data_IF_768881618730
#
_entry.id   IF_768881618730
#
_cell.length_a   1.000
_cell.length_b   1.000
_cell.length_c   1.000
_cell.angle_alpha   90.00
_cell.angle_beta   90.00
_cell.angle_gamma   90.00
#
_symmetry.space_group_name_H-M   'P 1'
#
loop_
_entity.id
_entity.type
_entity.pdbx_description
1 polymer ?
#
# COMPACT_ATOMS: atom_id res chain seq x y z
N UNK A 1 18.50 -1.87 -18.27
CA UNK A 1 18.49 -1.03 -17.02
C UNK A 1 17.51 0.13 -17.13
N UNK A 2 16.67 0.48 -16.56
CA UNK A 2 15.61 1.40 -16.41
C UNK A 2 16.53 3.22 -16.82
N UNK A 3 16.07 3.59 -17.92
CA UNK A 3 16.93 5.24 -18.17
C UNK A 3 15.52 6.13 -17.48
N UNK A 4 16.02 7.19 -16.95
CA UNK A 4 14.81 8.18 -16.48
C UNK A 4 15.17 9.22 -17.81
N UNK A 5 14.03 9.80 -18.21
CA UNK A 5 14.22 10.84 -18.84
C UNK A 5 12.94 12.60 -18.36
N UNK A 6 13.16 13.34 -18.46
CA UNK A 6 12.36 14.57 -18.13
C UNK A 6 11.65 14.72 -19.64
N UNK A 7 10.40 15.15 -18.78
CA UNK A 7 9.29 15.49 -20.16
C UNK A 7 8.36 16.83 -19.58
N UNK A 8 7.71 16.94 -21.04
CA UNK A 8 7.40 18.43 -20.90
C UNK A 8 6.74 18.73 -19.47
N UNK A 9 6.63 20.21 -18.95
CA UNK A 9 6.08 20.52 -17.78
C UNK A 9 6.25 20.08 -16.65
N UNK A 10 7.30 19.29 -16.24
CA UNK A 10 7.78 18.92 -15.11
C UNK A 10 7.72 17.62 -14.88
N UNK A 11 6.67 16.44 -15.98
CA UNK A 11 6.56 15.18 -15.73
C UNK A 11 7.92 14.57 -15.67
N UNK A 12 7.87 13.51 -15.46
CA UNK A 12 9.25 12.43 -15.31
C UNK A 12 8.88 11.54 -16.18
N UNK A 13 9.48 10.87 -16.99
CA UNK A 13 9.41 10.07 -17.42
C UNK A 13 10.73 8.74 -17.46
N UNK A 14 10.18 7.20 -17.36
CA UNK A 14 10.91 6.03 -17.49
C UNK A 14 10.85 4.98 -18.18
N UNK A 15 12.14 4.18 -19.11
CA UNK A 15 11.77 3.43 -19.34
C UNK A 15 12.53 2.31 -19.40
N UNK A 16 12.34 0.78 -19.65
CA UNK A 16 12.81 -0.19 -19.33
C UNK A 16 12.49 -1.41 -20.62
N UNK A 17 13.35 -0.84 -21.82
CA UNK A 17 13.30 -2.06 -23.20
C UNK A 17 13.94 -3.02 -22.96
N UNK A 18 12.92 -3.95 -23.33
CA UNK A 18 13.20 -5.60 -23.23
C UNK A 18 12.58 -6.29 -24.28
N UNK A 19 13.63 -6.93 -25.21
CA UNK A 19 12.83 -7.78 -26.40
C UNK A 19 12.18 -9.21 -26.06
N UNK A 20 11.89 -9.31 -25.13
CA UNK A 20 11.74 -11.24 -24.21
C UNK A 20 10.55 -11.33 -24.44
N UNK A 21 9.70 -10.62 -24.89
CA UNK A 21 7.85 -10.84 -24.58
C UNK A 21 7.46 -9.28 -25.87
N UNK A 22 7.01 -9.85 -26.97
CA UNK A 22 5.99 -8.55 -27.52
C UNK A 22 5.10 -8.07 -26.82
N UNK A 23 5.62 -7.65 -25.44
CA UNK A 23 4.27 -7.02 -24.77
C UNK A 23 5.02 -5.15 -24.77
N UNK A 24 4.01 -4.54 -24.63
CA UNK A 24 4.41 -3.49 -23.57
C UNK A 24 3.34 -2.67 -22.58
N UNK A 25 4.26 -2.43 -21.43
CA UNK A 25 3.62 -2.29 -19.68
C UNK A 25 3.99 -0.57 -20.09
N UNK A 26 2.39 0.00 -19.51
CA UNK A 26 2.89 1.15 -19.47
C UNK A 26 2.03 1.79 -17.73
N UNK A 27 2.72 2.52 -17.18
CA UNK A 27 2.33 2.44 -15.66
C UNK A 27 2.15 5.06 -15.63
N UNK A 28 1.03 4.94 -15.42
CA UNK A 28 1.02 6.76 -15.66
C UNK A 28 0.50 6.74 -14.28
N UNK A 29 1.13 7.63 -13.42
CA UNK A 29 1.23 7.83 -11.69
C UNK A 29 1.01 9.09 -11.61
N UNK A 30 0.59 9.95 -10.76
CA UNK A 30 0.46 11.04 -10.02
C UNK A 30 0.85 11.00 -8.57
N UNK A 31 1.77 12.03 -7.92
CA UNK A 31 2.11 12.09 -6.45
C UNK A 31 1.14 12.70 -5.45
N UNK A 32 -0.06 12.18 -5.99
CA UNK A 32 -1.31 12.67 -5.12
C UNK A 32 -2.53 11.10 -5.15
N UNK A 33 -2.97 11.16 -3.64
CA UNK A 33 -3.88 9.67 -3.26
C UNK A 33 -4.47 10.22 -2.19
N UNK A 34 -4.52 9.39 -1.19
CA UNK A 34 -5.69 9.55 -0.17
C UNK A 34 -5.78 10.53 0.72
N UNK A 35 -4.38 10.47 0.99
CA UNK A 35 -3.62 12.05 1.85
C UNK A 35 -4.37 13.38 1.84
N UNK A 36 -4.85 13.51 0.10
CA UNK A 36 -5.03 15.11 -0.37
C UNK A 36 -6.87 15.24 -0.48
N UNK A 37 -7.40 14.43 0.01
CA UNK A 37 -8.93 14.46 0.35
C UNK A 37 -8.77 15.38 1.30
N UNK A 38 -10.31 16.19 1.05
CA UNK A 38 -10.24 17.17 1.81
C UNK A 38 -10.90 16.87 3.16
N UNK A 39 -11.05 17.13 4.30
CA UNK A 39 -12.01 16.84 5.53
C UNK A 39 -13.39 16.40 5.13
N UNK A 40 -14.08 15.26 5.63
CA UNK A 40 -15.58 15.23 5.63
C UNK A 40 -15.13 14.36 3.81
N UNK A 41 -14.76 14.73 2.97
CA UNK A 41 -14.44 13.63 1.57
C UNK A 41 -13.31 12.41 1.37
N UNK A 42 -13.44 11.97 2.48
CA UNK A 42 -12.41 10.36 2.26
C UNK A 42 -12.94 10.16 1.10
N UNK A 43 -12.23 9.60 0.36
CA UNK A 43 -12.19 8.18 -1.00
C UNK A 43 -12.50 9.29 -2.27
N UNK A 44 -12.67 10.54 -2.15
CA UNK A 44 -12.56 11.38 -3.53
C UNK A 44 -11.81 11.30 -4.80
N UNK A 45 -10.33 11.40 -3.55
CA UNK A 45 -9.32 11.37 -4.61
C UNK A 45 -9.74 9.78 -5.86
N UNK A 46 -9.75 8.37 -4.57
CA UNK A 46 -9.85 7.31 -5.46
C UNK A 46 -11.13 7.21 -6.24
N UNK A 47 -12.03 8.03 -6.38
CA UNK A 47 -13.70 8.17 -6.85
C UNK A 47 -13.48 9.16 -8.07
N UNK A 48 -12.57 10.24 -8.26
CA UNK A 48 -12.14 10.86 -9.13
C UNK A 48 -11.23 10.08 -10.26
N UNK A 49 -10.16 9.69 -9.74
CA UNK A 49 -9.64 8.83 -10.76
C UNK A 49 -10.36 7.24 -11.02
N UNK A 50 -11.01 6.73 -10.59
CA UNK A 50 -12.55 5.60 -11.22
C UNK A 50 -13.22 6.58 -12.17
N UNK A 51 -13.68 7.37 -12.04
CA UNK A 51 -14.10 8.57 -12.98
C UNK A 51 -13.44 8.25 -14.01
N UNK A 52 -11.95 8.27 -14.73
CA UNK A 52 -11.54 8.75 -15.80
C UNK A 52 -11.61 6.97 -17.43
N UNK A 53 -12.68 5.91 -16.37
CA UNK A 53 -12.56 5.10 -17.01
C UNK A 53 -14.27 4.71 -17.39
N UNK A 54 -15.34 6.05 -16.31
CA UNK A 54 -16.48 6.11 -16.82
C UNK A 54 -17.12 7.01 -17.94
N UNK A 55 -16.37 6.91 -19.14
CA UNK A 55 -16.45 8.41 -19.93
C UNK A 55 -15.17 9.36 -19.94
N UNK A 56 -15.05 9.73 -21.61
CA UNK A 56 -14.16 9.99 -21.99
C UNK A 56 -14.07 10.49 -23.28
N UNK A 57 -14.00 12.22 -23.81
CA UNK A 57 -14.14 12.31 -24.82
C UNK A 57 -15.05 11.80 -25.89
N UNK A 58 -16.39 11.94 -25.34
CA UNK A 58 -17.78 11.40 -26.31
C UNK A 58 -17.76 10.01 -26.00
N UNK A 59 -16.42 9.50 -25.46
CA UNK A 59 -16.80 7.74 -25.05
C UNK A 59 -17.45 7.62 -24.19
N UNK A 60 -18.56 6.54 -24.25
CA UNK A 60 -19.02 5.96 -22.72
C UNK A 60 -18.11 5.03 -22.42
N UNK A 61 -18.43 4.41 -21.01
CA UNK A 61 -17.91 3.62 -20.21
C UNK A 61 -17.98 2.16 -20.92
N UNK A 62 -19.04 2.08 -21.92
CA UNK A 62 -18.91 0.71 -22.20
C UNK A 62 -18.00 0.45 -23.69
N UNK A 63 -17.98 1.75 -24.58
CA UNK A 63 -16.92 1.92 -25.19
C UNK A 63 -15.27 2.01 -24.81
N UNK A 64 -15.35 2.65 -23.99
CA UNK A 64 -13.92 2.42 -23.21
C UNK A 64 -13.34 0.87 -22.94
N UNK A 65 -14.44 0.16 -22.41
CA UNK A 65 -14.16 -1.33 -21.83
C UNK A 65 -13.94 -2.12 -23.39
N UNK A 66 -15.00 -1.95 -23.98
CA UNK A 66 -15.05 -2.51 -25.66
C UNK A 66 -13.89 -2.57 -26.59
N UNK A 67 -13.12 -1.06 -26.27
CA UNK A 67 -11.80 -0.71 -26.92
C UNK A 67 -10.63 -1.49 -26.02
N UNK A 68 -10.39 -1.20 -24.71
CA UNK A 68 -9.52 -1.94 -24.29
C UNK A 68 -9.51 -3.48 -24.86
N UNK A 69 -10.69 -4.18 -24.38
CA UNK A 69 -11.23 -5.65 -25.01
C UNK A 69 -10.44 -6.18 -26.53
N UNK A 70 -10.47 -4.99 -27.53
CA UNK A 70 -10.18 -5.10 -28.90
C UNK A 70 -8.92 -4.86 -28.91
N UNK A 71 -8.38 -4.28 -28.15
CA UNK A 71 -6.64 -3.79 -27.63
C UNK A 71 -6.06 -5.18 -27.42
N UNK A 72 -6.94 -5.85 -26.72
CA UNK A 72 -6.14 -7.03 -26.40
C UNK A 72 -5.60 -6.23 -25.12
N UNK A 73 -5.81 -5.24 -24.33
CA UNK A 73 -5.08 -4.65 -23.42
C UNK A 73 -6.08 -5.11 -22.20
N UNK A 74 -4.98 -4.32 -20.78
CA UNK A 74 -5.42 -4.62 -19.14
C UNK A 74 -5.15 -3.70 -19.09
N UNK A 75 -5.85 -2.55 -18.40
CA UNK A 75 -5.83 -1.33 -17.53
C UNK A 75 -6.58 -1.62 -16.26
N UNK A 76 -5.61 -1.44 -15.41
CA UNK A 76 -5.92 -1.24 -14.06
C UNK A 76 -5.69 0.02 -12.66
N UNK A 77 -6.62 0.47 -12.15
CA UNK A 77 -6.66 1.75 -11.28
C UNK A 77 -5.53 0.88 -10.04
N UNK A 78 -4.81 2.09 -9.59
CA UNK A 78 -4.57 1.60 -7.77
C UNK A 78 -4.61 3.27 -7.00
N UNK A 79 -4.93 3.03 -6.06
CA UNK A 79 -4.83 4.47 -5.58
C UNK A 79 -4.74 4.13 -3.82
N UNK A 80 -3.41 4.60 -3.66
CA UNK A 80 -2.68 4.23 -1.76
C UNK A 80 -2.83 5.68 -1.99
N UNK A 81 -2.15 5.96 0.00
CA UNK A 81 -1.95 6.75 0.47
C UNK A 81 -1.68 8.44 -0.68
N UNK A 82 -0.28 8.17 -0.75
CA UNK A 82 0.14 9.24 -1.86
C UNK A 82 0.20 9.06 -3.31
N UNK A 83 -0.46 8.38 -3.78
CA UNK A 83 -0.08 7.78 -5.16
C UNK A 83 -1.78 7.52 -5.65
N UNK A 84 -1.74 8.09 -6.60
CA UNK A 84 -2.58 7.32 -7.96
C UNK A 84 -2.49 6.95 -9.24
N UNK A 85 -2.47 5.22 -9.81
CA UNK A 85 -1.66 5.27 -10.98
C UNK A 85 -2.35 3.89 -11.80
N UNK A 86 -2.21 3.92 -12.98
CA UNK A 86 -2.93 3.51 -14.28
C UNK A 86 -2.07 2.47 -14.68
N UNK A 87 -2.06 1.59 -14.55
CA UNK A 87 -1.52 0.32 -14.95
C UNK A 87 -1.97 -0.62 -16.39
N UNK A 88 -1.17 -0.08 -17.40
CA UNK A 88 -1.55 -0.62 -18.51
C UNK A 88 -0.50 -1.73 -19.27
N UNK A 89 -1.22 -2.87 -19.89
CA UNK A 89 -0.15 -3.84 -20.72
C UNK A 89 -1.14 -3.71 -21.84
N UNK A 90 -0.56 -4.44 -23.13
CA UNK A 90 -0.82 -4.42 -24.06
C UNK A 90 0.33 -4.81 -25.12
N UNK A 91 -0.50 -5.72 -26.10
CA UNK A 91 0.43 -6.15 -27.13
C UNK A 91 1.36 -4.94 -27.60
N UNK A 92 2.58 -5.31 -28.73
CA UNK A 92 3.26 -4.63 -28.72
C UNK A 92 2.68 -3.89 -30.19
N UNK A 93 1.88 -4.01 -31.22
CA UNK A 93 1.47 -3.56 -32.00
C UNK A 93 0.44 -2.70 -32.29
N UNK A 94 -0.47 -2.65 -30.83
CA UNK A 94 -1.68 -1.85 -30.27
C UNK A 94 -1.19 -0.74 -29.69
N UNK A 95 0.02 -0.57 -29.18
CA UNK A 95 0.87 0.81 -28.50
C UNK A 95 0.09 1.78 -28.64
N UNK A 96 -0.11 2.55 -29.83
CA UNK A 96 -0.03 3.56 -30.27
C UNK A 96 -1.44 4.24 -30.17
N UNK A 97 -2.73 2.94 -30.33
CA UNK A 97 -4.16 3.63 -30.30
C UNK A 97 -4.29 3.33 -28.57
N UNK A 98 -3.76 2.32 -27.55
CA UNK A 98 -3.39 2.43 -26.69
C UNK A 98 -3.22 3.39 -25.44
N UNK A 99 -2.33 3.93 -26.30
CA UNK A 99 -1.23 5.45 -25.84
C UNK A 99 -2.81 6.35 -25.94
N UNK A 100 -3.06 6.39 -26.90
CA UNK A 100 -4.54 7.32 -27.48
C UNK A 100 -5.38 7.09 -26.38
N UNK A 101 -6.10 6.19 -26.84
CA UNK A 101 -6.97 5.61 -25.41
C UNK A 101 -6.99 6.59 -23.78
N UNK A 102 -5.75 6.11 -23.38
CA UNK A 102 -5.48 6.47 -22.08
C UNK A 102 -5.05 7.78 -22.13
N UNK A 103 -4.09 9.03 -22.96
CA UNK A 103 -4.30 9.73 -23.13
C UNK A 103 -5.90 10.92 -23.40
N UNK A 104 -6.95 10.34 -23.86
CA UNK A 104 -8.53 11.07 -24.04
C UNK A 104 -8.89 10.94 -22.32
N UNK A 105 -8.74 9.56 -21.97
CA UNK A 105 -9.04 8.91 -20.31
C UNK A 105 -8.42 10.45 -19.50
N UNK A 106 -7.15 10.26 -19.91
CA UNK A 106 -6.53 11.54 -18.60
C UNK A 106 -7.01 13.07 -18.97
N UNK A 107 -7.04 13.57 -20.38
CA UNK A 107 -7.22 14.48 -20.73
C UNK A 107 -8.44 15.38 -20.61
N UNK A 108 -9.81 14.49 -20.82
CA UNK A 108 -11.08 14.71 -21.34
C UNK A 108 -12.47 13.68 -20.49
N UNK A 109 -11.98 13.57 -19.61
CA UNK A 109 -13.20 12.65 -18.33
C UNK A 109 -14.22 13.50 -18.67
N UNK A 110 -15.31 12.79 -18.61
CA UNK A 110 -16.59 13.26 -18.92
C UNK A 110 -16.90 13.56 -17.24
N UNK A 111 -17.29 12.99 -16.91
CA UNK A 111 -17.78 13.50 -15.39
C UNK A 111 -19.07 13.38 -15.40
N UNK A 112 -19.63 12.61 -15.73
CA UNK A 112 -21.53 12.41 -16.39
C UNK A 112 -21.97 12.49 -14.97
N UNK A 113 -23.26 12.69 -14.20
CA UNK A 113 -23.79 12.63 -13.46
C UNK A 113 -24.37 11.63 -12.86
N UNK A 114 -24.77 10.58 -14.05
CA UNK A 114 -25.49 9.47 -13.92
C UNK A 114 -23.98 8.48 -13.91
N UNK A 115 -23.18 8.50 -14.14
CA UNK A 115 -21.80 7.78 -13.94
C UNK A 115 -21.40 7.63 -12.39
N UNK A 116 -21.40 9.21 -12.20
CA UNK A 116 -21.16 9.43 -10.80
C UNK A 116 -22.34 8.79 -9.71
N UNK A 117 -22.96 9.07 -9.95
CA UNK A 117 -24.37 8.48 -9.54
C UNK A 117 -24.36 6.93 -9.04
N UNK A 118 -23.69 6.13 -10.50
CA UNK A 118 -23.64 4.92 -10.78
C UNK A 118 -22.14 4.81 -9.63
N UNK A 119 -21.32 5.07 -10.05
CA UNK A 119 -20.03 4.84 -9.61
C UNK A 119 -20.01 4.84 -7.47
N UNK A 120 -20.98 5.86 -7.00
CA UNK A 120 -21.58 6.09 -5.94
C UNK A 120 -22.06 4.70 -5.38
N UNK A 121 -22.97 4.19 -5.90
CA UNK A 121 -24.19 2.89 -5.42
C UNK A 121 -22.95 2.10 -5.46
N UNK A 122 -22.26 1.75 -6.36
CA UNK A 122 -20.90 0.71 -6.67
C UNK A 122 -20.16 0.85 -5.31
N UNK A 123 -19.60 1.88 -4.73
CA UNK A 123 -18.11 1.97 -4.19
C UNK A 123 -19.07 1.48 -2.42
N UNK A 124 -20.60 1.93 -2.73
CA UNK A 124 -21.28 2.01 -1.35
C UNK A 124 -21.58 0.21 -0.94
N UNK A 125 -21.86 -0.12 -2.08
CA UNK A 125 -21.83 -1.88 -1.87
C UNK A 125 -20.22 -2.25 -1.78
N UNK A 126 -19.44 -1.80 -2.58
CA UNK A 126 -18.25 -2.48 -1.91
C UNK A 126 -17.55 -2.10 -0.41
N UNK A 127 -17.95 -1.14 0.30
CA UNK A 127 -17.73 -0.85 0.87
C UNK A 127 -18.20 -1.95 2.97
N UNK A 128 -19.26 -2.14 2.09
CA UNK A 128 -20.56 -2.87 2.61
C UNK A 128 -20.01 -4.20 2.42
N UNK A 129 -19.34 -4.96 1.77
CA UNK A 129 -18.87 -5.92 1.13
C UNK A 129 -17.41 -6.55 1.95
N UNK A 130 -16.44 -5.76 1.87
CA UNK A 130 -15.31 -5.00 2.54
C UNK A 130 -15.39 -5.77 4.40
N UNK A 131 -16.17 -5.59 4.87
CA UNK A 131 -16.77 -5.96 6.08
C UNK A 131 -16.78 -7.22 6.13
N UNK A 132 -16.82 -8.39 5.33
CA UNK A 132 -17.12 -9.44 5.13
C UNK A 132 -15.30 -9.67 5.33
N UNK A 133 -14.38 -9.61 5.42
CA UNK A 133 -13.67 -9.79 5.61
C UNK A 133 -12.45 -9.18 6.93
N UNK A 134 -12.46 -9.80 7.81
CA UNK A 134 -11.96 -9.74 9.26
C UNK A 134 -10.56 -9.17 9.09
N UNK A 135 -9.86 -9.62 8.05
CA UNK A 135 -8.25 -9.12 7.85
C UNK A 135 -8.23 -7.50 7.23
N UNK A 136 -9.59 -6.82 6.48
CA UNK A 136 -9.24 -5.76 6.13
C UNK A 136 -10.64 -4.80 6.96
N UNK A 137 -11.05 -5.38 7.92
CA UNK A 137 -11.65 -4.76 9.32
C UNK A 137 -10.23 -4.10 9.95
N UNK A 138 -9.61 -5.48 10.54
CA UNK A 138 -8.46 -5.09 11.25
C UNK A 138 -7.20 -4.24 10.89
N UNK A 139 -6.94 -4.01 9.50
CA UNK A 139 -6.17 -3.15 8.67
C UNK A 139 -6.83 -1.81 8.79
N UNK A 140 -8.13 -1.56 8.69
CA UNK A 140 -8.71 -0.29 9.21
C UNK A 140 -8.93 0.16 10.54
N UNK A 141 -9.02 -0.64 11.50
CA UNK A 141 -8.92 -0.41 12.72
C UNK A 141 -7.27 -0.04 12.98
N UNK A 142 -6.96 -0.87 12.62
CA UNK A 142 -5.21 -0.26 12.79
C UNK A 142 -4.54 1.36 12.54
N UNK A 143 -4.97 1.52 11.47
CA UNK A 143 -4.47 2.61 10.70
C UNK A 143 -5.28 3.83 11.73
N UNK A 144 -6.25 3.80 11.68
CA UNK A 144 -7.09 4.65 12.19
C UNK A 144 -6.63 4.97 13.58
N UNK A 145 -6.37 3.91 14.72
CA UNK A 145 -5.52 3.66 16.05
C UNK A 145 -4.23 4.07 16.04
N UNK A 146 -3.03 3.99 15.08
CA UNK A 146 -1.90 4.15 15.05
C UNK A 146 -1.64 5.45 14.01
N UNK A 147 -3.05 5.86 13.32
CA UNK A 147 -2.83 7.32 12.90
C UNK A 147 -3.24 7.96 13.28
N UNK A 148 -3.89 7.95 14.53
CA UNK A 148 -5.06 9.24 15.30
C UNK A 148 -4.85 10.49 14.60
N UNK A 149 -5.47 11.13 14.19
CA UNK A 149 -5.28 12.51 14.27
C UNK A 149 -4.10 13.10 12.81
N UNK A 150 -3.83 11.91 12.25
CA UNK A 150 -2.87 11.99 11.07
C UNK A 150 -3.17 11.57 9.40
N UNK A 151 -2.62 12.09 8.78
CA UNK A 151 -3.87 11.85 7.27
C UNK A 151 -3.18 10.67 6.83
N UNK A 152 -2.86 9.75 7.20
CA UNK A 152 -2.40 8.39 7.33
C UNK A 152 -3.51 7.12 7.63
N UNK A 153 -4.54 8.31 8.60
CA UNK A 153 -5.42 7.65 9.66
C UNK A 153 -6.63 7.43 8.26
N UNK A 154 -6.37 8.09 7.32
CA UNK A 154 -7.95 8.20 6.19
C UNK A 154 -7.72 6.93 5.12
N UNK A 155 -9.33 6.37 4.86
CA UNK A 155 -9.22 5.33 4.01
C UNK A 155 -9.21 6.11 2.73
N UNK A 156 -8.35 5.31 1.79
CA UNK A 156 -8.06 5.70 0.24
C UNK A 156 -9.85 4.89 -0.40
N UNK A 157 -10.78 4.36 0.40
CA UNK A 157 -11.45 3.91 -0.35
C UNK A 157 -12.86 4.78 0.12
N UNK A 158 -12.83 5.58 1.51
CA UNK A 158 -13.68 6.17 2.05
C UNK A 158 -14.15 5.77 3.01
N UNK A 159 -15.43 6.51 3.74
CA UNK A 159 -16.13 5.83 4.64
C UNK A 159 -18.27 5.93 4.03
N UNK A 160 -18.86 5.38 4.39
CA UNK A 160 -20.28 5.12 3.62
C UNK A 160 -20.68 6.31 3.73
N UNK A 161 -19.98 7.41 4.83
CA UNK A 161 -21.07 8.63 5.15
C UNK A 161 -20.11 9.60 3.64
N UNK A 162 -18.85 9.31 3.87
CA UNK A 162 -18.18 10.17 2.77
C UNK A 162 -18.43 9.79 1.12
N UNK A 163 -18.71 8.78 1.20
CA UNK A 163 -19.26 8.61 -0.45
C UNK A 163 -20.72 9.01 -0.89
N UNK A 164 -21.37 8.79 0.55
CA UNK A 164 -22.39 9.27 -0.39
C UNK A 164 -22.58 10.64 -0.42
N UNK A 165 -21.99 11.86 0.00
CA UNK A 165 -21.92 13.07 0.10
C UNK A 165 -21.09 13.66 -0.74
N UNK A 166 -20.45 12.46 -2.27
CA UNK A 166 -19.74 13.10 -3.19
C UNK A 166 -20.45 12.97 -4.37
N UNK A 167 -20.58 15.09 -4.64
CA UNK A 167 -20.71 15.17 -5.47
C UNK A 167 -19.91 15.36 -7.15
N UNK A 168 -20.50 15.59 -8.27
CA UNK A 168 -20.08 16.11 -9.17
C UNK A 168 -18.57 16.98 -9.39
N UNK A 169 -18.76 18.40 -8.53
CA UNK A 169 -17.93 19.61 -8.65
C UNK A 169 -17.19 19.01 -7.33
N UNK A 170 -17.12 17.77 -6.45
CA UNK A 170 -16.00 17.27 -5.17
C UNK A 170 -15.01 16.83 -6.12
N UNK A 171 -15.16 15.75 -7.12
CA UNK A 171 -15.09 14.95 -8.40
C UNK A 171 -13.93 15.89 -9.46
N UNK A 172 -14.17 16.77 -9.66
CA UNK A 172 -13.62 17.44 -10.77
C UNK A 172 -12.58 18.34 -10.07
N UNK A 173 -13.13 18.72 -8.77
CA UNK A 173 -12.23 19.55 -7.93
C UNK A 173 -11.03 18.91 -7.62
N UNK A 174 -10.92 17.45 -7.17
CA UNK A 174 -10.17 16.54 -7.03
C UNK A 174 -9.29 16.30 -8.58
N UNK A 175 -9.75 16.09 -9.40
CA UNK A 175 -9.04 15.77 -10.53
C UNK A 175 -8.53 16.91 -10.45
N UNK A 176 -8.88 18.33 -10.99
CA UNK A 176 -8.33 19.57 -11.05
C UNK A 176 -7.30 20.08 -10.48
N UNK A 177 -7.08 19.29 -9.23
CA UNK A 177 -6.15 19.75 -8.35
C UNK A 177 -4.98 18.61 -8.37
N UNK A 178 -5.23 17.44 -8.52
CA UNK A 178 -4.39 16.26 -8.47
C UNK A 178 -3.56 16.05 -9.38
N UNK A 179 -4.84 15.97 -10.59
CA UNK A 179 -4.36 15.38 -12.16
C UNK A 179 -3.72 16.84 -12.67
N UNK A 180 -2.36 17.20 -12.42
CA UNK A 180 -1.42 18.46 -13.04
C UNK A 180 0.02 17.24 -13.24
N UNK A 181 0.33 18.30 -14.57
CA UNK A 181 1.77 17.52 -14.98
C UNK A 181 2.89 17.80 -14.32
N UNK A 182 3.37 18.77 -13.22
CA UNK A 182 4.49 18.78 -12.53
C UNK A 182 4.43 17.45 -11.27
N UNK A 183 3.18 16.74 -11.17
CA UNK A 183 2.76 15.75 -10.55
C UNK A 183 3.18 14.16 -11.23
N UNK A 184 2.97 14.33 -12.64
CA UNK A 184 3.17 13.03 -13.21
C UNK A 184 4.25 12.45 -13.22
N UNK A 185 3.78 10.91 -12.92
CA UNK A 185 5.28 9.89 -13.48
C UNK A 185 4.75 8.79 -14.88
N UNK A 186 5.56 8.77 -15.82
CA UNK A 186 5.58 8.24 -16.88
C UNK A 186 6.15 7.04 -16.84
N UNK A 187 5.70 5.61 -17.08
CA UNK A 187 7.18 4.43 -16.84
C UNK A 187 6.42 3.68 -18.38
N UNK A 188 7.06 3.23 -18.79
CA UNK A 188 7.24 2.19 -20.23
C UNK A 188 8.11 1.01 -19.72
N UNK A 189 7.75 -0.02 -20.03
CA UNK A 189 8.50 -1.65 -19.64
C UNK A 189 8.29 -2.20 -21.08
N UNK A 190 9.56 -3.80 -21.73
CA UNK A 190 8.93 -4.12 -22.73
C UNK A 190 9.88 -3.96 -24.05
N UNK A 191 8.35 -4.03 -25.11
CA UNK A 191 8.98 -3.98 -26.72
C UNK A 191 8.77 -2.63 -27.15
N UNK A 192 9.34 -1.81 -26.52
CA UNK A 192 9.43 -0.17 -27.02
C UNK A 192 10.82 0.21 -26.34
N UNK A 193 11.22 1.16 -27.67
CA UNK A 193 12.06 1.82 -27.95
C UNK A 193 12.01 3.41 -26.86
N UNK A 194 13.14 3.98 -26.31
CA UNK A 194 13.71 5.08 -25.60
C UNK A 194 12.70 6.10 -26.31
N UNK A 195 12.70 6.55 -27.54
CA UNK A 195 12.27 7.37 -28.63
C UNK A 195 10.57 7.33 -28.40
N UNK A 196 10.53 5.88 -28.99
CA UNK A 196 9.04 5.98 -28.59
C UNK A 196 8.23 6.03 -26.91
N UNK A 197 9.09 5.31 -26.10
CA UNK A 197 9.11 5.72 -24.85
C UNK A 197 8.50 7.58 -24.58
N UNK A 198 9.65 8.49 -25.15
CA UNK A 198 9.49 9.59 -24.77
C UNK A 198 8.55 10.81 -25.28
N UNK A 199 8.38 10.25 -26.90
CA UNK A 199 6.95 10.38 -27.57
C UNK A 199 5.86 10.37 -27.13
N UNK A 200 5.53 8.85 -26.89
CA UNK A 200 3.97 8.39 -26.01
C UNK A 200 4.29 9.46 -24.79
N UNK A 201 5.25 9.26 -23.82
CA UNK A 201 4.97 10.08 -22.00
C UNK A 201 4.77 11.64 -22.53
N UNK A 202 5.59 12.10 -22.93
CA UNK A 202 5.09 13.54 -23.76
C UNK A 202 3.33 13.71 -24.60
N UNK A 203 3.35 12.62 -25.31
CA UNK A 203 1.85 12.79 -25.33
C UNK A 203 0.91 12.82 -24.43
N UNK A 204 0.83 11.72 -23.12
CA UNK A 204 0.41 11.35 -22.09
C UNK A 204 0.49 12.52 -21.67
N UNK A 205 1.93 13.24 -20.72
CA UNK A 205 2.14 14.17 -20.00
C UNK A 205 1.04 15.34 -20.50
N UNK A 206 1.41 15.63 -21.54
CA UNK A 206 0.39 17.08 -22.72
C UNK A 206 -1.00 16.80 -22.18
N UNK A 207 -1.61 15.73 -22.39
CA UNK A 207 -3.03 15.71 -22.19
C UNK A 207 -3.82 16.07 -20.49
N UNK A 208 -2.52 16.16 -19.38
CA UNK A 208 -2.65 15.92 -18.05
C UNK A 208 -2.69 17.85 -18.02
N UNK A 209 -3.75 18.65 -17.08
CA UNK A 209 -3.06 20.02 -17.21
C UNK A 209 -2.13 20.71 -16.63
N UNK A 210 -1.70 21.48 -17.08
CA UNK A 210 -0.37 21.69 -16.96
C UNK A 210 -0.67 22.35 -15.63
N UNK A 211 0.20 22.49 -14.44
CA UNK A 211 0.25 22.71 -13.34
C UNK A 211 2.02 22.27 -12.60
N UNK A 212 2.03 23.16 -12.13
CA UNK A 212 2.99 22.75 -10.89
C UNK A 212 2.69 21.80 -9.82
N UNK A 213 4.18 21.28 -9.35
CA UNK A 213 3.82 20.24 -8.36
C UNK A 213 3.10 20.49 -6.86
N UNK A 214 2.19 20.05 -6.67
CA UNK A 214 0.92 20.17 -5.66
C UNK A 214 1.49 19.26 -4.74
N UNK A 215 2.39 17.97 -4.47
CA UNK A 215 2.19 17.16 -3.28
C UNK A 215 2.91 17.56 -2.68
N UNK A 216 2.00 17.62 -1.19
CA UNK A 216 2.44 17.83 -0.13
C UNK A 216 2.75 16.36 1.14
N UNK A 217 3.89 17.14 1.17
CA UNK A 217 4.86 15.87 2.37
C UNK A 217 4.12 15.60 3.53
N UNK A 218 3.25 14.87 4.05
CA UNK A 218 2.65 14.68 5.34
C UNK A 218 3.52 14.73 6.75
N UNK A 219 3.00 15.54 7.65
CA UNK A 219 4.00 15.46 8.91
C UNK A 219 4.78 14.19 9.36
N UNK A 220 5.53 14.27 10.05
CA UNK A 220 5.71 13.11 10.88
C UNK A 220 4.77 12.37 11.92
N UNK A 221 4.54 11.81 11.76
CA UNK A 221 3.38 10.49 12.49
C UNK A 221 3.90 10.57 13.98
N UNK A 222 2.93 10.84 14.66
CA UNK A 222 2.99 10.75 16.31
C UNK A 222 3.19 9.28 16.93
N UNK A 223 4.09 9.07 17.31
CA UNK A 223 4.39 7.59 18.41
C UNK A 223 3.40 7.65 19.08
N UNK A 224 2.82 6.60 19.87
CA UNK A 224 2.03 6.08 20.36
C UNK A 224 1.75 5.24 21.54
N UNK A 225 1.42 5.87 23.13
CA UNK A 225 2.52 5.22 23.97
C UNK A 225 1.37 4.45 24.55
N UNK A 226 1.89 3.26 25.52
CA UNK A 226 0.91 2.46 26.20
C UNK A 226 0.29 1.08 24.74
N UNK A 227 -0.15 -0.41 25.50
CA UNK A 227 -0.69 -1.07 25.00
C UNK A 227 -2.07 -0.78 24.85
N UNK A 228 -2.35 -0.68 23.30
CA UNK A 228 -4.12 -0.20 23.34
C UNK A 228 -4.66 -1.65 22.28
N UNK A 229 -5.60 -2.04 22.89
CA UNK A 229 -6.29 -2.77 22.56
C UNK A 229 -7.84 -2.30 21.77
N UNK A 230 -8.03 -2.33 20.52
CA UNK A 230 -9.22 -2.23 19.49
C UNK A 230 -9.84 -3.17 19.20
N UNK A 231 -10.86 -3.91 19.96
CA UNK A 231 -11.55 -4.50 19.57
C UNK A 231 -12.73 -4.86 18.72
N UNK A 232 -12.88 -5.30 17.47
CA UNK A 232 -14.05 -4.89 16.63
C UNK A 232 -14.89 -6.10 16.92
N UNK A 233 -15.73 -5.78 17.14
CA UNK A 233 -16.96 -6.75 17.43
C UNK A 233 -17.49 -6.96 16.19
N UNK A 234 -17.86 -8.58 15.69
CA UNK A 234 -18.52 -9.12 14.52
C UNK A 234 -18.65 -10.21 15.16
N UNK A 235 -20.21 -10.49 15.44
CA UNK A 235 -20.63 -11.28 15.69
C UNK A 235 -20.66 -13.29 15.01
N UNK A 236 -20.69 -14.05 15.80
CA UNK A 236 -20.56 -15.55 15.45
C UNK A 236 -19.34 -15.64 14.60
N UNK A 237 -18.08 -15.31 14.63
CA UNK A 237 -16.96 -15.52 14.12
C UNK A 237 -16.29 -16.51 15.06
N UNK A 238 -15.54 -17.57 14.10
CA UNK A 238 -15.64 -19.38 14.74
C UNK A 238 -13.69 -18.91 14.64
N UNK A 239 -13.08 -18.10 13.65
CA UNK A 239 -12.02 -17.56 13.23
C UNK A 239 -11.76 -15.70 13.70
N UNK A 240 -10.52 -15.69 14.55
CA UNK A 240 -10.31 -13.92 14.43
C UNK A 240 -9.02 -13.82 13.43
N UNK A 241 -9.32 -12.33 13.49
CA UNK A 241 -7.82 -11.63 12.87
C UNK A 241 -7.23 -10.98 14.01
N UNK A 242 -6.09 -10.68 14.21
CA UNK A 242 -4.84 -10.04 15.31
C UNK A 242 -3.89 -9.72 14.30
N UNK A 243 -3.78 -8.04 14.87
CA UNK A 243 -2.72 -7.18 14.40
C UNK A 243 -2.35 -6.56 14.99
N UNK A 244 -1.05 -6.66 15.65
CA UNK A 244 -0.52 -5.90 16.61
C UNK A 244 0.84 -5.14 16.12
N UNK A 245 1.24 -3.80 16.20
CA UNK A 245 2.21 -2.82 15.55
C UNK A 245 1.89 -1.52 16.41
N UNK A 246 3.36 -1.00 15.35
CA UNK A 246 3.45 0.43 15.87
C UNK A 246 4.20 1.19 15.11
N UNK A 247 4.92 2.38 14.93
CA UNK A 247 5.54 2.79 14.05
C UNK A 247 6.81 2.52 13.88
N UNK A 248 7.20 1.94 12.73
CA UNK A 248 8.62 1.69 12.11
C UNK A 248 9.56 2.32 11.93
N UNK A 249 10.70 2.45 10.62
CA UNK A 249 11.31 2.76 9.85
C UNK A 249 10.56 3.38 8.91
N UNK A 250 11.56 4.92 8.53
CA UNK A 250 11.12 5.92 6.91
C UNK A 250 12.48 5.02 6.24
N UNK A 251 12.45 4.79 4.99
CA UNK A 251 13.35 4.34 4.20
C UNK A 251 14.82 5.01 4.03
N UNK A 252 14.75 6.58 4.82
CA UNK A 252 15.23 7.42 4.79
C UNK A 252 16.54 7.37 6.11
N UNK A 253 16.00 6.51 6.98
CA UNK A 253 16.35 6.33 8.40
C UNK A 253 17.85 5.64 7.95
N UNK A 254 19.00 5.50 9.01
CA UNK A 254 20.03 4.73 8.56
C UNK A 254 20.06 3.34 9.27
N UNK A 255 19.27 2.87 10.40
CA UNK A 255 18.34 1.85 10.53
C UNK A 255 17.52 1.23 9.83
N UNK A 256 17.39 1.60 8.65
CA UNK A 256 16.10 1.17 7.98
C UNK A 256 16.08 -0.30 7.36
N UNK A 257 17.27 -0.48 6.65
CA UNK A 257 17.69 -1.58 5.94
C UNK A 257 18.16 -2.67 7.32
N UNK A 258 18.97 -2.52 8.16
CA UNK A 258 18.93 -3.15 9.88
C UNK A 258 17.71 -3.44 9.89
N UNK A 259 16.44 -2.74 10.30
CA UNK A 259 15.33 -2.90 10.76
C UNK A 259 14.31 -3.82 9.71
N UNK A 260 14.19 -3.68 8.37
CA UNK A 260 14.10 -4.62 7.42
C UNK A 260 14.53 -5.98 7.71
N UNK A 261 16.07 -6.41 7.73
CA UNK A 261 16.73 -7.49 7.98
C UNK A 261 15.93 -8.33 8.91
N UNK A 262 15.75 -7.45 10.48
CA UNK A 262 15.75 -7.96 11.70
C UNK A 262 14.07 -8.94 11.60
N UNK A 263 13.20 -7.74 11.03
CA UNK A 263 12.20 -7.81 10.73
C UNK A 263 11.41 -9.02 10.00
N UNK A 264 12.81 -9.12 8.73
CA UNK A 264 12.49 -10.56 7.94
C UNK A 264 12.48 -12.18 8.73
N UNK A 265 13.31 -12.04 9.50
CA UNK A 265 13.50 -12.85 10.71
C UNK A 265 12.75 -13.14 11.84
N UNK A 266 11.83 -12.18 12.34
CA UNK A 266 10.72 -12.41 13.17
C UNK A 266 9.12 -12.82 12.48
N UNK A 267 9.19 -12.01 11.08
CA UNK A 267 7.66 -13.23 10.43
C UNK A 267 7.76 -12.78 9.05
N UNK A 268 9.32 -12.63 8.07
CA UNK A 268 9.08 -12.39 6.83
C UNK A 268 9.24 -13.49 5.80
N UNK A 269 9.57 -14.63 6.81
CA UNK A 269 9.41 -15.75 5.75
C UNK A 269 8.69 -16.75 6.13
N UNK A 270 8.79 -17.95 5.70
CA UNK A 270 7.80 -19.13 5.71
C UNK A 270 9.22 -19.83 7.12
N UNK A 271 10.25 -19.81 7.31
CA UNK A 271 10.79 -20.43 8.24
C UNK A 271 10.97 -19.34 9.49
N UNK A 272 10.58 -18.20 9.54
CA UNK A 272 10.29 -17.01 11.06
C UNK A 272 9.97 -17.65 11.85
N UNK A 273 10.32 -16.41 13.29
CA UNK A 273 9.91 -17.02 14.56
C UNK A 273 8.11 -17.27 14.77
N UNK A 274 7.87 -16.28 14.09
CA UNK A 274 6.38 -16.65 13.94
C UNK A 274 5.98 -17.21 13.74
N UNK A 275 5.94 -18.19 12.12
CA UNK A 275 5.67 -18.95 11.41
C UNK A 275 6.06 -20.55 12.32
N UNK A 276 7.10 -20.31 13.17
CA UNK A 276 7.53 -21.46 13.47
C UNK A 276 6.50 -21.97 14.56
N UNK A 277 6.41 -20.63 14.94
CA UNK A 277 6.29 -20.63 16.82
C UNK A 277 4.47 -20.71 17.21
N UNK A 278 3.40 -20.04 15.89
CA UNK A 278 2.13 -19.97 15.36
C UNK A 278 1.92 -20.83 15.18
N UNK A 279 2.30 -21.15 14.02
CA UNK A 279 1.67 -21.72 12.62
C UNK A 279 2.07 -23.29 12.99
N UNK A 280 3.53 -23.26 13.18
CA UNK A 280 4.28 -25.08 12.91
C UNK A 280 4.07 -25.74 14.22
N UNK A 281 4.10 -25.16 15.11
CA UNK A 281 3.82 -26.05 16.48
C UNK A 281 2.89 -25.97 17.21
N UNK A 282 2.04 -24.59 17.02
CA UNK A 282 0.82 -24.71 17.26
C UNK A 282 -0.90 -25.18 17.16
N UNK A 283 -0.38 -24.90 15.28
CA UNK A 283 -1.34 -24.54 14.09
C UNK A 283 -2.25 -23.91 14.34
N UNK A 284 -1.90 -23.16 15.42
CA UNK A 284 -3.24 -21.44 15.55
C UNK A 284 -3.36 -21.05 14.38
N UNK A 285 -2.45 -20.59 13.04
CA UNK A 285 -3.06 -19.92 12.37
C UNK A 285 -2.21 -20.53 10.91
N UNK A 286 -2.93 -20.49 9.73
CA UNK A 286 -2.36 -20.94 8.44
C UNK A 286 -1.19 -19.69 7.99
N UNK A 287 -1.34 -18.81 8.24
CA UNK A 287 -0.51 -17.83 8.07
C UNK A 287 -0.17 -17.04 8.93
N UNK A 288 0.94 -16.46 9.26
CA UNK A 288 1.49 -14.88 10.15
C UNK A 288 2.49 -14.50 9.32
N UNK A 289 2.40 -13.36 9.91
CA UNK A 289 3.54 -12.58 9.05
C UNK A 289 4.15 -11.09 10.31
N UNK A 290 5.01 -10.59 9.44
CA UNK A 290 5.71 -9.21 10.53
C UNK A 290 6.42 -8.53 9.28
N UNK A 291 5.84 -7.28 9.00
CA UNK A 291 6.38 -6.25 7.75
C UNK A 291 6.69 -4.83 8.47
N UNK A 292 7.12 -4.51 7.48
CA UNK A 292 7.44 -2.75 7.49
C UNK A 292 6.91 -2.46 6.23
N UNK A 293 6.68 -1.52 6.50
CA UNK A 293 5.21 -0.86 5.21
C UNK A 293 6.47 0.40 4.80
N UNK A 294 6.04 0.77 3.42
CA UNK A 294 7.34 2.23 3.03
C UNK A 294 6.16 3.28 2.72
N UNK A 295 6.40 4.43 3.00
CA UNK A 295 5.35 5.54 2.85
C UNK A 295 6.46 6.90 2.68
N UNK A 296 5.72 7.90 2.18
CA UNK A 296 6.46 9.12 2.31
C UNK A 296 7.08 9.68 3.81
N UNK A 297 6.73 9.10 4.66
CA UNK A 297 6.85 9.17 5.62
C UNK A 297 6.94 8.02 6.95
N UNK A 298 7.78 7.76 7.70
CA UNK A 298 7.55 6.97 8.95
C UNK A 298 5.89 5.75 8.95
N UNK A 299 6.12 5.03 8.59
CA UNK A 299 4.96 4.08 8.61
C UNK A 299 4.84 3.43 9.70
N UNK A 300 3.87 2.23 9.37
CA UNK A 300 3.46 0.80 9.96
C UNK A 300 4.99 0.05 10.08
N UNK A 301 5.04 -0.71 11.57
CA UNK A 301 5.66 -2.23 11.91
C UNK A 301 4.37 -2.98 12.51
N UNK A 302 4.14 -4.09 11.69
CA UNK A 302 2.53 -4.93 11.99
C UNK A 302 2.82 -6.44 11.92
N UNK A 303 2.35 -6.81 12.84
CA UNK A 303 2.23 -8.92 13.25
C UNK A 303 1.13 -8.53 13.07
N UNK A 304 1.00 -10.30 12.11
CA UNK A 304 -0.63 -10.69 11.74
C UNK A 304 -0.61 -12.01 12.64
N UNK A 305 -1.81 -12.49 12.69
CA UNK A 305 -1.80 -13.63 12.65
C UNK A 305 -3.86 -13.98 12.57
N UNK A 306 -4.48 -14.85 12.34
CA UNK A 306 -6.10 -15.39 12.39
C UNK A 306 -6.00 -16.66 13.00
N UNK A 307 -5.68 -16.83 14.76
CA UNK A 307 -6.52 -17.64 15.31
C UNK A 307 -7.61 -18.11 15.07
N UNK A 308 -8.29 -19.59 15.14
CA UNK A 308 -9.56 -19.91 16.02
C UNK A 308 -9.64 -18.78 17.20
N UNK A 309 -11.27 -19.26 17.35
CA UNK A 309 -11.44 -17.92 18.79
C UNK A 309 -11.25 -18.32 19.96
N UNK A 310 -10.99 -19.77 20.26
CA UNK A 310 -10.66 -20.17 21.47
C UNK A 310 -8.76 -20.02 21.63
N UNK A 311 -8.12 -19.91 20.50
CA UNK A 311 -6.49 -19.90 20.63
C UNK A 311 -6.47 -18.47 20.57
N UNK A 312 -7.43 -17.30 20.35
CA UNK A 312 -7.04 -15.89 20.14
C UNK A 312 -6.17 -15.35 21.25
N UNK A 313 -6.51 -15.49 22.57
CA UNK A 313 -5.86 -15.32 23.53
C UNK A 313 -4.70 -15.46 23.87
N UNK A 314 -4.41 -16.66 23.85
CA UNK A 314 -3.25 -17.49 23.89
C UNK A 314 -2.36 -16.73 22.74
N UNK A 315 -2.99 -16.64 21.31
CA UNK A 315 -2.06 -16.11 20.11
C UNK A 315 -1.38 -14.75 20.60
N UNK A 316 -2.73 -13.71 20.83
CA UNK A 316 -2.27 -12.36 21.13
C UNK A 316 -0.83 -12.28 22.54
N UNK A 317 -1.13 -13.19 23.19
CA UNK A 317 -0.15 -13.13 24.51
C UNK A 317 0.74 -13.48 23.65
N UNK A 318 1.69 -14.83 22.93
CA UNK A 318 2.60 -15.50 22.32
C UNK A 318 3.13 -14.26 21.01
N UNK A 319 2.24 -13.58 20.21
CA UNK A 319 2.68 -12.62 19.76
C UNK A 319 3.46 -11.53 20.28
N UNK A 320 2.69 -10.73 21.52
CA UNK A 320 3.45 -9.80 22.18
C UNK A 320 4.78 -10.38 22.87
N UNK A 321 4.53 -11.78 23.25
CA UNK A 321 5.82 -12.24 24.03
C UNK A 321 7.20 -12.13 23.00
N UNK A 322 6.79 -12.78 21.66
CA UNK A 322 7.58 -13.07 20.54
C UNK A 322 8.22 -11.36 19.98
N UNK A 323 7.37 -10.20 19.90
CA UNK A 323 8.14 -9.37 20.17
C UNK A 323 8.68 -8.51 21.03
N UNK A 324 8.85 -8.89 22.59
CA UNK A 324 9.05 -8.96 23.88
C UNK A 324 10.94 -9.07 23.40
N UNK A 325 10.82 -11.02 23.48
CA UNK A 325 11.99 -11.51 23.37
C UNK A 325 12.31 -10.79 22.02
N UNK A 326 12.15 -10.22 20.71
CA UNK A 326 12.56 -9.39 19.37
C UNK A 326 13.14 -7.78 19.76
N UNK A 327 12.52 -7.48 20.42
CA UNK A 327 13.33 -6.29 20.64
C UNK A 327 14.40 -6.56 22.12
N UNK A 328 14.14 -7.07 22.88
CA UNK A 328 14.76 -7.15 24.28
C UNK A 328 16.23 -8.57 24.00
N UNK A 329 16.23 -9.27 23.46
CA UNK A 329 17.34 -10.43 22.83
C UNK A 329 17.83 -10.32 21.91
N UNK A 330 16.83 -9.75 21.15
CA UNK A 330 17.24 -9.44 19.13
C UNK A 330 17.22 -10.88 18.63
N UNK A 331 17.73 -10.31 17.32
CA UNK A 331 18.15 -12.34 16.35
C UNK A 331 19.60 -12.40 16.86
N UNK A 332 19.42 -13.64 16.54
CA UNK A 332 20.90 -14.67 16.35
C UNK A 332 21.76 -14.36 15.51
N UNK A 333 23.29 -14.66 15.36
CA UNK A 333 24.52 -14.33 14.75
C UNK A 333 23.67 -15.88 13.49
N UNK A 334 22.88 -16.97 13.76
CA UNK A 334 22.27 -18.20 12.84
C UNK A 334 21.52 -16.93 12.16
N UNK A 335 20.23 -16.52 12.77
CA UNK A 335 19.17 -16.62 12.09
C UNK A 335 19.93 -14.92 10.90
N UNK A 336 20.44 -14.23 11.32
CA UNK A 336 21.09 -13.20 10.61
C UNK A 336 21.64 -13.48 9.06
N UNK A 337 22.52 -14.96 9.36
CA UNK A 337 23.44 -15.17 8.23
C UNK A 337 22.14 -16.21 7.35
N UNK A 338 20.91 -16.59 7.60
CA UNK A 338 19.76 -17.41 7.26
C UNK A 338 19.37 -16.25 6.27
N UNK A 339 19.17 -15.37 7.13
CA UNK A 339 17.97 -14.40 6.50
C UNK A 339 18.69 -13.35 5.24
N UNK A 340 19.72 -13.11 5.59
CA UNK A 340 20.87 -11.83 4.46
C UNK A 340 20.27 -13.09 3.10
N UNK A 341 21.27 -14.27 3.18
CA UNK A 341 21.14 -15.46 1.87
C UNK A 341 19.85 -15.48 1.78
N UNK A 342 18.82 -15.54 2.30
CA UNK A 342 17.33 -15.69 1.43
C UNK A 342 17.02 -14.12 1.08
N UNK A 343 17.42 -12.83 1.41
CA UNK A 343 16.89 -11.42 0.86
C UNK A 343 17.95 -11.40 -0.45
N UNK A 344 19.03 -11.75 -0.04
CA UNK A 344 19.82 -11.66 -1.36
C UNK A 344 19.61 -12.37 -2.64
N UNK A 345 19.49 -13.87 -2.31
CA UNK A 345 19.55 -14.57 -3.18
C UNK A 345 17.61 -14.21 -3.96
N UNK A 346 16.62 -14.23 -3.21
CA UNK A 346 15.40 -14.35 -3.43
C UNK A 346 15.07 -12.67 -4.41
N UNK A 347 15.72 -11.61 -3.98
CA UNK A 347 15.53 -10.49 -4.71
C UNK A 347 15.97 -10.39 -6.42
N UNK A 348 16.55 -11.70 -6.76
CA UNK A 348 16.65 -12.12 -8.13
C UNK A 348 15.33 -11.66 -8.62
N UNK A 349 14.13 -12.26 -7.97
CA UNK A 349 12.82 -12.73 -8.40
C UNK A 349 12.00 -11.33 -8.72
N UNK A 350 12.78 -10.40 -8.05
CA UNK A 350 11.98 -8.94 -7.35
C UNK A 350 12.49 -7.89 -9.00
N UNK A 351 13.36 -8.32 -9.45
CA UNK A 351 14.26 -7.84 -11.07
C UNK A 351 14.18 -8.51 -11.84
N UNK A 352 13.79 -9.50 -12.00
CA UNK A 352 13.80 -11.00 -13.05
C UNK A 352 13.18 -9.90 -14.39
N UNK A 353 12.36 -9.16 -14.52
CA UNK A 353 11.47 -8.35 -15.61
C UNK A 353 11.55 -7.32 -15.82
N UNK A 354 11.61 -6.59 -17.31
CA UNK A 354 11.36 -5.10 -17.15
C UNK A 354 10.01 -4.51 -16.41
N UNK A 355 9.28 -4.79 -16.58
CA UNK A 355 7.64 -4.23 -15.80
C UNK A 355 8.19 -4.39 -14.39
N UNK A 356 9.23 -4.77 -13.51
CA UNK A 356 9.41 -5.00 -12.22
C UNK A 356 10.41 -4.44 -12.05
N UNK A 357 11.74 -4.05 -12.71
CA UNK A 357 12.50 -3.23 -12.64
C UNK A 357 12.04 -1.58 -12.70
N UNK A 358 11.04 -0.94 -13.54
CA UNK A 358 10.39 0.11 -14.21
C UNK A 358 9.47 0.26 -12.68
N UNK A 359 8.74 -0.71 -12.29
CA UNK A 359 7.89 -0.26 -11.25
C UNK A 359 8.78 0.08 -9.88
N UNK A 360 9.92 -0.68 -9.33
CA UNK A 360 11.02 0.05 -8.63
C UNK A 360 11.41 1.13 -8.73
N UNK A 361 11.87 1.36 -10.29
CA UNK A 361 12.34 3.24 -10.39
C UNK A 361 11.16 4.33 -10.36
N UNK A 362 9.65 3.99 -10.27
CA UNK A 362 8.38 4.44 -11.05
C UNK A 362 8.36 4.77 -9.00
N UNK A 363 8.10 4.03 -8.10
CA UNK A 363 8.26 3.74 -7.02
C UNK A 363 9.20 5.00 -6.30
N UNK A 364 10.57 4.69 -6.78
CA UNK A 364 11.69 5.33 -5.86
C UNK A 364 11.04 7.25 -6.31
N UNK A 365 10.69 7.32 -7.29
CA UNK A 365 10.34 8.54 -7.74
C UNK A 365 8.92 9.12 -7.41
N UNK A 366 8.04 8.28 -6.74
CA UNK A 366 6.81 8.86 -6.25
C UNK A 366 6.83 8.63 -4.62
N UNK A 367 7.53 7.62 -4.45
CA UNK A 367 7.89 7.84 -2.76
C UNK A 367 8.83 8.95 -1.87
N UNK A 368 9.45 9.27 -3.17
CA UNK A 368 10.70 9.98 -2.90
C UNK A 368 12.13 9.13 -2.24
N UNK A 369 11.91 8.05 -2.85
CA UNK A 369 13.02 6.65 -1.58
C UNK A 369 15.00 7.80 -1.79
N UNK A 370 15.27 6.98 -0.95
CA UNK A 370 17.10 7.15 -1.68
C UNK A 370 17.27 6.50 -3.17
N UNK A 371 17.92 7.22 -3.84
CA UNK A 371 18.33 6.87 -5.02
C UNK A 371 18.70 5.48 -5.46
N UNK A 372 19.75 4.88 -4.65
CA UNK A 372 20.03 3.81 -4.54
C UNK A 372 19.69 2.65 -4.01
N UNK A 373 18.15 2.78 -2.86
CA UNK A 373 17.06 2.01 -1.96
C UNK A 373 16.81 0.71 -2.99
N UNK A 374 16.30 0.62 -4.08
CA UNK A 374 16.19 -0.57 -4.99
C UNK A 374 17.77 -1.05 -5.74
N UNK A 375 18.62 -0.42 -6.37
CA UNK A 375 19.72 -0.38 -6.93
C UNK A 375 20.93 -1.26 -6.27
N UNK A 376 20.62 -0.67 -4.71
CA UNK A 376 21.26 -1.24 -3.96
C UNK A 376 21.53 -1.80 -2.71
N UNK A 377 19.98 -2.54 -2.86
CA UNK A 377 19.46 -3.18 -2.15
C UNK A 377 20.47 -4.56 -1.34
N UNK A 378 20.52 -5.11 -2.64
CA UNK A 378 21.27 -6.48 -2.20
C UNK A 378 22.69 -6.20 -1.08
N UNK A 379 23.84 -4.87 -1.49
CA UNK A 379 24.62 -4.45 -1.07
C UNK A 379 24.35 -3.54 0.31
N UNK A 380 22.90 -3.24 0.60
CA UNK A 380 22.25 -2.85 1.88
C UNK A 380 22.20 -3.63 2.83
N UNK A 381 21.72 -4.86 2.57
CA UNK A 381 21.39 -6.05 3.31
C UNK A 381 22.55 -7.01 3.25
N UNK A 382 23.88 -6.75 2.66
CA UNK A 382 24.73 -7.74 3.04
C UNK A 382 25.82 -6.61 4.36
N UNK A 383 25.02 -5.34 4.22
CA UNK A 383 26.27 -4.58 5.16
C UNK A 383 25.58 -4.62 6.83
N UNK A 384 24.29 -4.95 6.25
CA UNK A 384 24.08 -5.09 8.15
C UNK A 384 24.33 -6.49 9.09
N UNK A 385 24.68 -5.56 9.82
CA UNK A 385 25.64 -6.85 11.59
C UNK A 385 24.48 -7.04 12.08
N UNK A 386 25.34 -8.37 13.08
CA UNK A 386 23.96 -8.50 14.14
C UNK A 386 24.04 -7.05 15.02
N UNK A 387 25.12 -6.59 15.52
CA UNK A 387 25.16 -5.76 16.43
C UNK A 387 23.82 -4.21 15.35
N UNK A 388 23.76 -3.59 14.52
CA UNK A 388 23.28 -3.03 13.68
C UNK A 388 21.57 -3.73 13.58
N UNK A 389 21.33 -4.68 13.59
CA UNK A 389 20.17 -5.35 13.13
C UNK A 389 19.31 -4.77 14.85
N UNK A 390 19.91 -5.78 15.72
CA UNK A 390 19.23 -5.70 16.99
C UNK A 390 19.18 -4.28 17.45
N UNK A 391 20.22 -3.49 17.34
CA UNK A 391 19.94 -1.77 17.73
C UNK A 391 18.96 -1.17 17.09
N UNK A 392 18.88 -1.22 16.01
CA UNK A 392 17.60 -0.69 15.20
C UNK A 392 16.28 -1.48 15.61
N UNK A 393 16.48 -2.85 15.69
CA UNK A 393 14.64 -3.06 16.64
C UNK A 393 14.61 -2.93 17.72
N UNK A 394 15.49 -2.77 18.85
CA UNK A 394 15.57 -2.34 20.13
C UNK A 394 15.13 -0.69 20.18
N UNK A 395 15.67 -0.15 19.44
CA UNK A 395 15.67 2.05 19.52
C UNK A 395 13.93 1.98 18.88
N UNK A 396 13.42 1.30 17.66
CA UNK A 396 12.65 1.63 16.62
C UNK A 396 11.43 0.83 17.41
N UNK A 397 11.41 0.04 18.16
CA UNK A 397 10.37 -0.95 18.19
C UNK A 397 10.06 -0.83 19.34
N UNK A 398 9.04 -1.25 19.95
CA UNK A 398 8.81 -1.60 21.38
C UNK A 398 7.27 -2.66 21.82
N UNK A 399 7.71 -3.29 22.43
CA UNK A 399 6.28 -4.32 22.71
C UNK A 399 5.66 -3.89 23.51
N UNK A 400 5.81 -2.15 24.34
CA UNK A 400 5.25 -1.83 25.54
C UNK A 400 4.48 -0.51 25.17
N UNK A 401 4.17 -0.15 23.89
CA UNK A 401 3.86 0.82 22.67
C UNK A 401 3.04 0.46 21.55
N UNK A 402 2.03 -0.38 22.12
CA UNK A 402 1.62 -1.24 20.44
C UNK A 402 -0.01 -0.93 20.31
N UNK A 403 -0.18 -0.93 19.30
CA UNK A 403 -1.51 -0.99 18.86
C UNK A 403 -2.13 -2.67 19.13
N UNK A 404 -3.04 -2.49 19.10
CA UNK A 404 -3.52 -4.48 19.27
C UNK A 404 -5.20 -4.22 18.80
N UNK A 405 -5.07 -5.02 17.84
CA UNK A 405 -6.39 -5.28 16.85
C UNK A 405 -7.09 -6.43 16.72
N UNK A 406 -8.07 -6.59 17.14
CA UNK A 406 -8.98 -8.42 17.64
C UNK A 406 -9.88 -8.10 16.52
N UNK A 407 -10.01 -8.66 15.76
CA UNK A 407 -11.89 -9.07 15.18
C UNK A 407 -12.04 -10.40 15.20
N UNK A 408 -13.51 -10.17 16.12
CA UNK A 408 -14.12 -11.31 16.89
C UNK A 408 -15.36 -11.25 17.48
N UNK A 409 -15.72 -12.02 17.59
CA UNK A 409 -17.22 -11.88 18.70
C UNK A 409 -16.70 -11.90 19.88
N UNK A 410 -16.94 -10.14 20.33
CA UNK A 410 -16.81 -9.84 21.87
C UNK A 410 -16.90 -10.52 23.43
N UNK A 411 -18.50 -11.40 23.22
CA UNK A 411 -18.76 -11.63 24.23
C UNK A 411 -18.10 -12.93 24.23
N UNK A 412 -17.63 -13.25 23.37
CA UNK A 412 -16.68 -15.14 23.40
C UNK A 412 -15.20 -14.80 24.16
N UNK A 413 -14.55 -13.70 23.18
CA UNK A 413 -13.35 -13.74 23.40
C UNK A 413 -12.74 -12.57 23.98
N UNK A 414 -12.96 -11.25 23.96
CA UNK A 414 -12.66 -10.22 24.56
C UNK A 414 -12.15 -10.18 26.14
N UNK A 415 -12.92 -10.61 26.96
CA UNK A 415 -12.05 -10.80 28.37
C UNK A 415 -11.08 -11.73 28.39
N UNK A 416 -11.19 -12.97 27.48
CA UNK A 416 -9.80 -13.65 27.84
C UNK A 416 -8.57 -12.58 27.21
N UNK A 417 -8.62 -12.39 25.93
CA UNK A 417 -7.80 -11.52 25.50
C UNK A 417 -7.21 -10.43 26.41
N UNK A 418 -7.96 -9.74 26.86
CA UNK A 418 -7.87 -8.43 27.82
C UNK A 418 -6.95 -9.11 29.19
N UNK A 419 -7.54 -10.44 29.69
CA UNK A 419 -6.72 -10.37 31.02
C UNK A 419 -5.41 -11.11 30.16
N UNK A 420 -4.76 -11.58 28.92
CA UNK A 420 -3.63 -12.24 28.40
C UNK A 420 -2.66 -10.64 27.81
N UNK A 421 -3.04 -9.30 27.99
CA UNK A 421 -2.23 -7.87 27.50
C UNK A 421 -1.90 -7.73 29.18
N UNK A 422 -0.52 -7.88 29.66
CA UNK A 422 -0.02 -7.37 30.62
C UNK A 422 0.26 -5.84 30.20
N UNK A 423 -0.22 -4.91 31.32
CA UNK A 423 -0.48 -3.51 31.42
C UNK A 423 -1.06 -2.94 30.40
N UNK A 424 -2.15 -3.01 29.80
CA UNK A 424 -3.23 -2.57 28.69
C UNK A 424 -3.77 -1.12 29.39
N UNK A 425 -3.33 -0.31 28.35
CA UNK A 425 -3.43 1.52 28.90
C UNK A 425 -5.12 1.66 28.55
N UNK A 426 -5.47 1.05 27.35
CA UNK A 426 -7.07 1.27 26.93
C UNK A 426 -7.64 0.16 26.01
N UNK A 427 -9.06 0.00 26.25
CA UNK A 427 -9.66 -1.11 25.67
C UNK A 427 -11.05 -0.52 25.28
N UNK A 428 -11.24 -0.09 23.46
CA UNK A 428 -12.07 0.60 22.52
C UNK A 428 -12.87 -0.61 21.92
N UNK A 429 -14.21 -0.71 22.55
CA UNK A 429 -15.15 -1.58 21.69
C UNK A 429 -15.66 -1.54 20.18
N UNK A 430 -15.46 -1.55 19.31
CA UNK A 430 -16.59 -0.61 17.85
C UNK A 430 -16.72 -2.04 17.07
N UNK A 431 -18.44 -1.63 17.15
CA UNK A 431 -19.06 -2.55 15.82
C UNK A 431 -18.02 -2.62 14.35
N UNK A 432 -18.44 -3.78 13.73
CA UNK A 432 -17.65 -4.11 12.66
C UNK A 432 -18.17 -2.77 11.35
N UNK A 433 -19.19 -3.30 11.69
CA UNK A 433 -20.57 -2.15 10.70
C UNK A 433 -19.69 -0.35 11.06
N UNK A 434 -19.28 -0.33 12.09
CA UNK A 434 -19.04 1.20 12.43
C UNK A 434 -18.40 2.17 11.16
N UNK A 435 -19.24 3.53 10.78
CA UNK A 435 -18.25 4.52 9.64
C UNK A 435 -17.33 4.97 9.59
#
# INVERSE_FOLDING_TARGET
MTTRFDLDGGAVGFVESSSAVPLVSLVVSVRSGALADPEGKDGVCRFAARMLRRGADGMTAQEIEATIDRLGAELALDVGPSTVSLHGQVIRRNVEPFVELITRLLGKPAFADEEIARLRRETAAELVESRDSDRALANLAFRRALFAGHPYSRSAAGRPSTIAGIERDDVVAAYEKHFVRGDVVIGFAGAITEDEAKRHGDSLAAAVREGERVATRPPEPEKKEGRRLVFVDKPERTQTQTLIGSLGTWPHDDDHFPLVTATAVLGGTFTSRMMREIRSKRGWSYGTSARLSIERRRHAFTMSAAPGAADCAPCVELELALLEDFVGKGITKRELGFIKNYLVRSYAFEVDTAPKRLGQAVETELLELPADYHTRYVDHVRAVTLETANAAAATRLSAKDVVIIVVGTAADTLEAVQKKIPDLASTDVVPFDAD
#
